data_IF_337886925509
#
_entry.id   IF_337886925509
#
_cell.length_a   1.000
_cell.length_b   1.000
_cell.length_c   1.000
_cell.angle_alpha   90.00
_cell.angle_beta   90.00
_cell.angle_gamma   90.00
#
_symmetry.space_group_name_H-M   'P 1'
#
loop_
_entity.id
_entity.type
_entity.pdbx_description
1 polymer ?
#
# COMPACT_ATOMS: atom_id res chain seq x y z
N UNK A 1 -2.21 19.71 12.50
CA UNK A 1 -1.85 19.06 11.08
C UNK A 1 -0.81 17.90 11.69
N UNK A 2 -1.25 17.00 11.44
CA UNK A 2 -0.78 15.64 11.55
C UNK A 2 0.20 15.13 10.59
N UNK A 3 1.51 14.58 11.27
CA UNK A 3 2.66 14.26 10.67
C UNK A 3 2.44 13.12 9.16
N UNK A 4 3.14 13.65 7.71
CA UNK A 4 2.90 12.34 6.52
C UNK A 4 3.44 11.19 7.14
N UNK A 5 4.60 11.03 8.38
CA UNK A 5 5.63 10.01 8.35
C UNK A 5 4.68 9.07 9.56
N UNK A 6 3.90 9.58 10.62
CA UNK A 6 3.11 8.89 11.31
C UNK A 6 2.12 8.39 10.85
N UNK A 7 1.40 8.61 9.43
CA UNK A 7 0.24 8.31 8.90
C UNK A 7 0.85 6.94 8.16
N UNK A 8 1.76 7.33 7.52
CA UNK A 8 2.70 6.01 6.85
C UNK A 8 3.36 4.93 7.66
N UNK A 9 4.19 5.44 8.79
CA UNK A 9 4.24 4.55 9.91
C UNK A 9 2.85 2.85 10.32
N UNK A 10 1.54 4.31 10.35
CA UNK A 10 0.31 3.67 10.85
C UNK A 10 0.05 2.79 9.94
N UNK A 11 0.32 3.35 9.15
CA UNK A 11 -0.29 2.03 7.72
C UNK A 11 0.68 0.63 7.15
N UNK A 12 2.03 1.50 7.13
CA UNK A 12 3.37 -0.14 7.38
C UNK A 12 2.97 -0.71 7.95
N UNK A 13 2.33 -0.82 9.87
CA UNK A 13 2.17 -1.70 10.58
C UNK A 13 0.73 -2.38 10.41
N UNK A 14 -0.55 -1.72 9.88
CA UNK A 14 -1.70 -2.30 9.32
C UNK A 14 -1.33 -3.08 8.19
N UNK A 15 -0.39 -3.20 7.20
CA UNK A 15 0.00 -3.78 6.41
C UNK A 15 0.86 -4.65 6.53
N UNK A 16 1.28 -4.49 7.36
CA UNK A 16 2.32 -6.19 8.15
C UNK A 16 1.49 -7.19 9.12
N UNK A 17 -0.49 -6.70 9.42
CA UNK A 17 -0.91 -7.30 9.22
C UNK A 17 -1.07 -6.79 11.21
N UNK A 18 -0.66 -5.80 11.48
CA UNK A 18 -0.82 -5.67 13.34
C UNK A 18 -2.26 -4.94 13.56
N UNK A 19 -2.95 -5.51 13.86
CA UNK A 19 -4.29 -4.69 14.29
C UNK A 19 -4.03 -2.99 14.32
N UNK A 20 -5.31 -2.66 13.63
CA UNK A 20 -5.24 -0.98 13.88
C UNK A 20 -5.11 -0.28 15.01
N UNK A 21 -5.94 -0.66 16.15
CA UNK A 21 -5.41 -0.76 17.84
C UNK A 21 -4.14 -0.55 18.21
N UNK A 22 -3.59 -1.78 17.53
CA UNK A 22 -2.09 -1.82 18.31
C UNK A 22 -1.33 -1.32 17.54
N UNK A 23 -1.45 -0.70 16.42
CA UNK A 23 -0.88 0.25 15.27
C UNK A 23 -0.88 1.65 16.03
N UNK A 24 -2.43 2.43 16.18
CA UNK A 24 -2.20 3.45 17.16
C UNK A 24 -2.25 3.39 18.36
N UNK A 25 -1.93 2.67 19.08
CA UNK A 25 -1.32 2.31 20.21
C UNK A 25 0.29 2.69 20.34
N UNK A 26 1.09 2.37 19.29
CA UNK A 26 2.28 2.24 18.52
C UNK A 26 2.55 3.33 17.82
N UNK A 27 1.74 3.98 17.79
CA UNK A 27 1.89 5.21 16.86
C UNK A 27 2.10 6.42 17.54
N UNK A 28 0.94 5.93 18.99
CA UNK A 28 0.39 7.21 19.64
C UNK A 28 -0.42 8.14 19.28
N UNK A 29 -1.28 7.54 18.33
CA UNK A 29 -2.35 8.35 18.20
C UNK A 29 -3.64 7.96 18.87
N UNK A 30 -4.97 8.53 18.86
CA UNK A 30 -6.07 7.85 19.23
C UNK A 30 -7.15 7.37 18.59
N UNK A 31 -7.97 6.22 19.01
CA UNK A 31 -7.90 5.47 18.32
C UNK A 31 -9.10 6.09 16.99
N UNK A 32 -9.43 7.13 17.14
CA UNK A 32 -10.47 7.66 16.01
C UNK A 32 -9.78 8.55 14.52
N UNK A 33 -8.25 8.99 15.19
CA UNK A 33 -7.47 9.58 14.51
C UNK A 33 -6.67 8.42 12.97
N UNK A 34 -6.61 7.25 13.72
CA UNK A 34 -6.24 6.43 12.46
C UNK A 34 -6.83 5.79 11.75
N UNK A 35 -8.06 4.94 12.12
CA UNK A 35 -9.07 4.81 11.62
C UNK A 35 -9.38 5.96 10.51
N UNK A 36 -9.56 7.39 10.66
CA UNK A 36 -9.61 8.73 10.14
C UNK A 36 -9.13 8.40 8.81
N UNK A 37 -7.80 8.38 9.31
CA UNK A 37 -6.82 8.07 8.24
C UNK A 37 -6.24 7.56 7.26
N UNK A 38 -7.07 6.13 7.57
CA UNK A 38 -7.30 5.09 6.72
C UNK A 38 -8.01 4.77 5.71
N UNK A 39 -9.58 5.64 6.21
CA UNK A 39 -10.73 6.18 5.24
C UNK A 39 -10.34 7.12 4.12
N UNK A 40 -9.18 8.12 4.49
CA UNK A 40 -8.83 9.11 4.09
C UNK A 40 -8.00 8.64 3.04
N UNK A 41 -7.19 7.80 3.48
CA UNK A 41 -6.34 7.43 2.12
C UNK A 41 -7.14 6.05 1.06
N UNK A 42 -8.80 6.07 1.36
CA UNK A 42 -9.06 4.58 0.64
C UNK A 42 -8.55 3.39 1.30
N UNK A 43 -8.07 3.48 2.35
CA UNK A 43 -7.72 2.23 2.57
C UNK A 43 -8.59 0.65 2.57
N UNK A 44 -8.48 -0.33 2.46
CA UNK A 44 -9.46 -1.07 2.10
C UNK A 44 -9.85 -1.95 3.61
N UNK A 45 -10.84 -3.12 2.90
CA UNK A 45 -11.68 -3.80 4.56
C UNK A 45 -10.66 -4.55 5.31
N UNK A 46 -10.45 -4.33 6.19
CA UNK A 46 -9.32 -5.12 7.11
C UNK A 46 -10.28 -6.53 7.59
N UNK A 47 -9.64 -7.30 8.01
CA UNK A 47 -10.31 -8.16 8.42
C UNK A 47 -10.98 -8.46 9.84
N UNK A 48 -11.88 -9.04 10.42
CA UNK A 48 -12.12 -8.71 11.77
C UNK A 48 -11.97 -9.76 12.50
N UNK A 49 -11.49 -9.95 13.32
CA UNK A 49 -11.24 -11.18 14.43
C UNK A 49 -12.03 -10.78 15.71
N UNK A 50 -11.71 -12.36 16.59
CA UNK A 50 -12.44 -12.30 17.74
C UNK A 50 -12.29 -10.83 19.18
N UNK A 51 -10.87 -10.50 18.57
CA UNK A 51 -10.01 -9.30 19.57
C UNK A 51 -9.73 -8.29 18.73
N UNK A 52 -10.64 -7.83 17.64
CA UNK A 52 -10.62 -6.83 17.02
C UNK A 52 -10.03 -6.91 15.14
N UNK A 53 -9.56 -5.81 14.63
CA UNK A 53 -9.15 -6.25 13.32
C UNK A 53 -7.73 -7.00 13.10
N UNK A 54 -7.25 -8.07 12.16
CA UNK A 54 -6.17 -9.00 12.20
C UNK A 54 -5.15 -8.15 10.79
N UNK A 55 -5.75 -7.25 10.28
CA UNK A 55 -4.70 -6.65 9.25
C UNK A 55 -5.60 -6.63 8.38
N UNK A 56 -4.82 -6.37 7.13
CA UNK A 56 -5.60 -6.36 5.57
C UNK A 56 -5.75 -7.88 4.86
N UNK A 57 -6.93 -8.25 4.17
CA UNK A 57 -7.57 -9.47 3.64
C UNK A 57 -6.42 -9.53 2.58
N UNK A 58 -5.77 -8.86 1.99
CA UNK A 58 -4.64 -9.31 0.95
C UNK A 58 -3.72 -8.37 1.28
N UNK A 59 -2.58 -8.59 1.76
CA UNK A 59 -1.33 -7.76 1.72
C UNK A 59 -0.70 -8.51 0.58
N UNK A 60 -0.99 -9.59 0.04
CA UNK A 60 0.26 -9.74 -1.06
C UNK A 60 1.39 -10.69 -0.93
N UNK A 61 2.45 -10.88 -2.17
CA UNK A 61 3.41 -12.39 -1.73
C UNK A 61 4.21 -10.68 -1.82
N UNK A 62 5.08 -10.64 -0.54
CA UNK A 62 6.00 -9.18 -0.61
C UNK A 62 7.24 -10.08 -1.06
N UNK A 63 8.22 -10.81 -0.86
CA UNK A 63 9.35 -11.83 -1.88
C UNK A 63 9.23 -11.71 -2.91
N UNK A 64 8.19 -11.81 -3.65
CA UNK A 64 7.69 -11.79 -5.03
C UNK A 64 9.20 -11.43 -6.07
N UNK A 65 10.06 -12.05 -6.96
CA UNK A 65 10.86 -11.27 -7.55
C UNK A 65 10.52 -10.23 -8.82
N UNK A 66 10.94 -9.21 -8.98
CA UNK A 66 10.23 -8.43 -9.76
C UNK A 66 11.40 -8.10 -11.16
N UNK A 67 10.92 -7.24 -11.87
CA UNK A 67 11.94 -7.16 -13.12
C UNK A 67 10.85 -7.24 -14.23
N UNK A 68 12.05 -7.00 -15.42
CA UNK A 68 11.00 -7.08 -16.68
C UNK A 68 10.56 -8.36 -16.67
N UNK A 69 8.84 -8.07 -17.51
CA UNK A 69 7.96 -9.46 -17.44
C UNK A 69 7.23 -10.10 -16.48
N UNK A 70 7.59 -9.31 -15.23
CA UNK A 70 7.10 -9.64 -13.92
C UNK A 70 6.35 -8.48 -13.76
N UNK A 71 5.08 -8.79 -13.03
CA UNK A 71 4.39 -7.93 -12.16
C UNK A 71 5.26 -7.26 -11.26
N UNK A 72 4.78 -6.05 -10.44
CA UNK A 72 5.41 -5.06 -9.79
C UNK A 72 5.95 -5.58 -8.84
N UNK A 73 6.69 -5.56 -7.75
CA UNK A 73 7.03 -6.38 -6.51
C UNK A 73 7.18 -5.55 -5.52
N UNK A 74 6.84 -5.89 -4.62
CA UNK A 74 6.74 -5.22 -3.02
C UNK A 74 8.13 -4.15 -3.30
N UNK A 75 9.25 -4.26 -3.19
CA UNK A 75 10.71 -3.84 -3.61
C UNK A 75 10.96 -2.98 -4.35
N UNK A 76 10.39 -3.14 -5.41
CA UNK A 76 9.80 -1.82 -6.79
C UNK A 76 8.85 -1.00 -6.67
N UNK A 77 8.07 -1.21 -5.41
CA UNK A 77 6.94 -0.10 -4.98
C UNK A 77 7.82 0.68 -3.93
N UNK A 78 8.61 -0.12 -2.97
CA UNK A 78 9.31 0.75 -1.82
C UNK A 78 10.53 1.66 -2.95
N UNK A 79 10.71 1.36 -3.48
CA UNK A 79 11.88 2.29 -4.75
C UNK A 79 11.13 3.21 -5.15
N UNK A 80 10.03 2.93 -6.31
CA UNK A 80 9.01 4.18 -6.27
C UNK A 80 8.64 5.38 -5.10
N UNK A 81 8.12 4.84 -3.95
CA UNK A 81 7.80 5.77 -3.30
C UNK A 81 8.68 6.25 -2.72
N UNK A 82 9.96 6.01 -2.34
CA UNK A 82 11.48 6.55 -2.03
C UNK A 82 11.39 7.62 -3.21
N UNK A 83 11.43 7.42 -4.47
CA UNK A 83 11.85 8.02 -5.66
C UNK A 83 10.52 9.29 -5.98
N UNK A 84 9.46 8.96 -5.57
CA UNK A 84 8.54 9.86 -5.77
C UNK A 84 8.45 11.35 -3.95
N UNK A 85 9.37 10.56 -3.18
CA UNK A 85 9.14 11.16 -2.23
C UNK A 85 10.39 12.14 -2.14
N UNK A 86 11.07 11.78 -3.17
CA UNK A 86 12.47 12.39 -3.73
C UNK A 86 12.55 13.66 -4.74
N UNK A 87 11.08 13.34 -5.27
CA UNK A 87 10.70 14.79 -6.16
C UNK A 87 11.19 13.88 -7.55
N UNK A 88 11.68 12.43 -8.05
CA UNK A 88 12.30 12.03 -8.79
C UNK A 88 10.76 11.89 -10.23
N UNK A 89 11.08 12.16 -11.87
CA UNK A 89 10.31 11.95 -12.37
C UNK A 89 9.88 10.02 -12.66
N UNK A 90 8.59 9.87 -13.48
CA UNK A 90 8.63 8.07 -13.73
C UNK A 90 9.93 7.79 -14.47
N UNK A 91 10.12 8.71 -14.88
CA UNK A 91 11.69 8.23 -16.15
C UNK A 91 12.61 7.83 -15.52
N UNK A 92 12.86 8.86 -14.42
CA UNK A 92 14.61 8.14 -13.62
C UNK A 92 13.77 7.45 -12.34
N UNK A 93 12.56 6.78 -12.14
CA UNK A 93 12.68 5.65 -11.63
C UNK A 93 12.71 4.69 -12.28
N UNK A 94 12.10 4.24 -13.31
CA UNK A 94 12.18 3.42 -14.48
C UNK A 94 13.72 2.70 -15.00
N UNK A 95 14.46 3.89 -15.18
CA UNK A 95 15.85 3.89 -15.28
C UNK A 95 16.29 3.16 -13.97
N UNK A 96 16.26 3.76 -12.61
CA UNK A 96 16.87 2.76 -11.83
C UNK A 96 16.18 1.33 -11.56
N UNK A 97 14.91 1.10 -12.00
CA UNK A 97 14.26 -0.03 -12.00
C UNK A 97 14.70 -1.19 -12.98
N UNK A 98 14.51 -0.81 -14.30
CA UNK A 98 15.01 -1.51 -15.44
C UNK A 98 13.90 -1.63 -15.96
N UNK A 99 12.39 -0.30 -15.83
CA UNK A 99 11.57 -0.85 -15.84
C UNK A 99 10.88 0.55 -17.11
N UNK A 100 10.24 0.49 -18.14
CA UNK A 100 9.62 1.42 -18.82
C UNK A 100 9.01 2.48 -18.21
N UNK A 101 9.25 3.98 -18.20
CA UNK A 101 8.14 4.98 -17.52
C UNK A 101 6.93 4.84 -17.41
N UNK A 102 6.61 4.48 -18.87
CA UNK A 102 4.98 4.04 -18.56
C UNK A 102 4.35 3.16 -18.00
N UNK A 103 5.24 2.21 -17.54
CA UNK A 103 5.02 1.03 -15.91
C UNK A 103 5.25 2.00 -14.78
N UNK A 104 5.72 2.59 -14.65
CA UNK A 104 5.56 3.37 -13.57
C UNK A 104 4.89 4.37 -13.46
N UNK A 105 3.91 4.86 -14.20
CA UNK A 105 3.09 5.97 -14.40
C UNK A 105 1.55 5.45 -13.77
N UNK A 106 1.72 4.23 -14.80
CA UNK A 106 0.24 3.28 -14.66
C UNK A 106 0.58 2.90 -13.00
N UNK A 107 1.17 1.97 -12.83
CA UNK A 107 1.40 2.10 -11.29
C UNK A 107 1.16 3.03 -10.31
N UNK A 108 1.39 3.79 -10.25
CA UNK A 108 1.57 4.88 -9.58
C UNK A 108 0.00 5.60 -9.74
N UNK A 109 -0.47 6.25 -10.97
CA UNK A 109 -1.90 6.29 -11.07
C UNK A 109 -3.30 4.95 -10.60
N UNK A 110 -3.13 3.71 -11.06
CA UNK A 110 -3.53 2.85 -10.60
C UNK A 110 -3.85 2.63 -8.90
N UNK A 111 -2.74 2.70 -8.11
CA UNK A 111 -2.64 2.56 -6.87
C UNK A 111 -1.90 3.30 -5.75
N UNK A 112 -2.31 4.88 -6.29
CA UNK A 112 -2.11 5.89 -5.13
C UNK A 112 -3.29 6.12 -4.47
N UNK A 113 -2.93 6.61 -3.23
CA UNK A 113 -4.20 6.63 -2.01
C UNK A 113 -5.32 7.90 -2.84
N UNK A 114 -6.25 8.20 -2.03
CA UNK A 114 -7.28 8.90 -2.30
C UNK A 114 -6.91 10.22 -1.94
N UNK A 115 -6.11 10.01 -1.09
CA UNK A 115 -5.57 11.49 -0.48
C UNK A 115 -4.48 12.01 -1.17
N UNK A 116 -3.99 11.28 -2.59
CA UNK A 116 -2.77 11.90 -3.40
C UNK A 116 -1.76 11.00 -2.92
N UNK A 117 -1.12 10.41 -1.61
CA UNK A 117 0.24 9.90 -1.25
C UNK A 117 0.64 8.27 -2.08
N UNK A 118 1.24 7.85 -1.94
CA UNK A 118 2.01 6.93 -2.95
C UNK A 118 2.50 5.77 -1.87
N UNK A 119 1.84 4.89 -1.04
CA UNK A 119 2.22 4.04 -0.19
C UNK A 119 2.77 2.46 -0.43
N UNK A 120 3.79 2.46 -0.40
CA UNK A 120 4.07 1.13 -0.89
C UNK A 120 3.52 0.05 -0.45
N UNK A 121 2.82 -0.24 0.79
CA UNK A 121 2.19 -1.21 1.15
C UNK A 121 0.71 -1.05 1.06
N UNK A 122 0.05 0.10 0.67
CA UNK A 122 -1.53 -0.20 0.50
C UNK A 122 -1.18 -0.39 -0.58
N UNK A 123 -0.45 0.47 -1.92
CA UNK A 123 -0.62 -0.09 -3.67
C UNK A 123 -0.13 -1.68 -3.79
N UNK A 124 0.54 -2.48 -3.32
CA UNK A 124 0.91 -3.60 -3.09
C UNK A 124 -0.59 -4.56 -2.33
N UNK A 125 -0.66 -4.45 -1.67
CA UNK A 125 -2.21 -5.12 -1.10
C UNK A 125 -3.56 -4.80 -2.33
N UNK A 126 -3.58 -3.36 -2.47
CA UNK A 126 -5.12 -3.10 -3.22
C UNK A 126 -4.26 -4.10 -4.44
N UNK A 127 -3.53 -3.97 -5.56
CA UNK A 127 -2.52 -4.90 -6.70
C UNK A 127 -2.81 -6.40 -5.98
N UNK A 128 -3.19 -6.92 -4.84
CA UNK A 128 -3.22 -8.00 -4.65
C UNK A 128 -4.35 -8.06 -4.73
N UNK A 129 -5.48 -7.79 -4.02
CA UNK A 129 -7.46 -7.83 -4.34
C UNK A 129 -7.60 -7.33 -6.05
N UNK A 130 -6.93 -6.12 -6.25
CA UNK A 130 -7.41 -6.67 -8.38
C UNK A 130 -6.83 -7.70 -8.80
N UNK A 131 -6.10 -8.41 -8.64
CA UNK A 131 -5.43 -9.44 -8.84
C UNK A 131 -6.38 -10.83 -8.94
N UNK A 132 -6.99 -11.05 -7.71
CA UNK A 132 -8.20 -11.90 -7.16
C UNK A 132 -9.08 -11.30 -8.46
N UNK A 133 -9.25 -12.38 -9.78
CA UNK A 133 -10.58 -11.94 -10.62
C UNK A 133 -11.59 -13.38 -9.92
N UNK A 134 -12.50 -13.08 -8.86
CA UNK A 134 -13.49 -14.30 -8.29
C UNK A 134 -14.76 -14.46 -9.28
N UNK A 135 -14.63 -15.65 -9.88
CA UNK A 135 -15.24 -16.04 -11.07
C UNK A 135 -16.75 -16.10 -10.45
N UNK A 136 -17.69 -15.51 -10.76
CA UNK A 136 -19.22 -15.55 -10.25
C UNK A 136 -19.24 -17.10 -10.34
N UNK A 137 -19.62 -17.45 -9.43
CA UNK A 137 -20.32 -19.07 -8.45
C UNK A 137 -22.05 -18.80 -9.77
N UNK A 138 -21.64 -19.59 -10.97
CA UNK A 138 -23.39 -20.03 -11.93
C UNK A 138 -23.70 -20.98 -10.50
N UNK A 139 -24.71 -20.45 -9.93
CA UNK A 139 -25.67 -21.60 -9.12
C UNK A 139 -26.37 -22.08 -10.30
#
# INVERSE_FOLDING_TARGET
MFDRSMRRVLFDLVCDGVAMRDAERRVGVSNGAGRYWWYQAGGMTLLKGSKGTRGIACPGERTREGGPGHRISYDERVTIMRGLDRGLSHAQIGQQLGRDRTVIWREVQRNRNADGDYHAGMAHARACQKAKRPKAFKL
#
